data_IF_690523673926
#
_entry.id   IF_690523673926
#
_cell.length_a   1.000
_cell.length_b   1.000
_cell.length_c   1.000
_cell.angle_alpha   90.00
_cell.angle_beta   90.00
_cell.angle_gamma   90.00
#
_symmetry.space_group_name_H-M   'P 1'
#
loop_
_entity.id
_entity.type
_entity.pdbx_description
1 polymer ?
#
# COMPACT_ATOMS: atom_id res chain seq x y z
N UNK A 1 10.67 24.86 -7.62
CA UNK A 1 9.39 24.75 -7.87
C UNK A 1 8.28 24.30 -7.17
N UNK A 2 6.98 24.24 -7.57
CA UNK A 2 5.95 24.22 -6.59
C UNK A 2 5.75 23.93 -5.74
N UNK A 3 6.57 22.66 -4.80
CA UNK A 3 6.88 21.94 -3.92
C UNK A 3 7.90 22.57 -2.58
N UNK A 4 9.01 23.59 -3.36
CA UNK A 4 9.94 24.37 -2.71
C UNK A 4 8.86 25.34 -1.90
N UNK A 5 8.06 26.06 -2.86
CA UNK A 5 6.89 27.17 -2.16
C UNK A 5 6.14 26.17 -1.52
N UNK A 6 5.95 25.51 -1.43
CA UNK A 6 4.78 24.42 -0.43
C UNK A 6 5.44 24.23 1.23
N UNK A 7 6.61 24.11 0.80
CA UNK A 7 7.95 23.80 2.48
C UNK A 7 8.97 25.00 2.79
N UNK A 8 8.07 26.00 2.01
CA UNK A 8 8.87 27.75 2.51
C UNK A 8 8.00 28.08 4.24
N UNK A 9 7.30 27.50 4.23
CA UNK A 9 6.00 27.66 5.44
C UNK A 9 6.76 26.19 7.26
N UNK A 10 6.79 26.77 8.05
CA UNK A 10 7.28 26.43 8.92
C UNK A 10 6.17 25.04 9.32
N UNK A 11 5.01 25.45 9.17
CA UNK A 11 3.83 24.69 9.30
C UNK A 11 3.97 23.71 8.27
N UNK A 12 4.57 23.38 7.52
CA UNK A 12 4.90 22.19 6.36
C UNK A 12 6.09 21.45 6.81
N UNK A 13 6.95 21.59 7.60
CA UNK A 13 8.03 20.47 8.20
C UNK A 13 7.51 19.00 8.14
N UNK A 14 6.50 18.89 8.78
CA UNK A 14 5.93 17.80 9.44
C UNK A 14 5.20 17.16 7.82
N UNK A 15 4.62 17.31 7.01
CA UNK A 15 4.80 17.10 5.31
C UNK A 15 6.13 16.78 4.90
N UNK A 16 7.17 17.87 4.86
CA UNK A 16 8.11 17.78 4.06
C UNK A 16 9.00 16.80 4.72
N UNK A 17 9.10 16.30 6.08
CA UNK A 17 10.05 14.90 6.62
C UNK A 17 9.01 13.90 6.40
N UNK A 18 7.65 13.96 6.24
CA UNK A 18 6.94 12.66 6.25
C UNK A 18 7.38 12.30 4.33
N UNK A 19 7.48 13.38 3.85
CA UNK A 19 7.19 13.22 2.10
C UNK A 19 9.07 12.67 1.79
N UNK A 20 9.88 13.45 2.49
CA UNK A 20 11.11 12.41 2.63
C UNK A 20 11.24 11.02 2.79
N UNK A 21 10.82 10.59 3.87
CA UNK A 21 10.52 9.30 4.24
C UNK A 21 9.93 8.45 2.78
N UNK A 22 9.14 9.11 2.72
CA UNK A 22 8.33 7.87 1.28
C UNK A 22 8.64 7.91 0.77
N UNK A 23 9.70 8.93 0.29
CA UNK A 23 10.73 9.27 -1.19
C UNK A 23 11.71 7.64 -1.29
N UNK A 24 12.62 7.83 0.28
CA UNK A 24 13.47 6.84 0.30
C UNK A 24 12.98 5.33 0.27
N UNK A 25 11.71 5.47 0.99
CA UNK A 25 10.94 4.18 1.15
C UNK A 25 11.11 3.61 -0.69
N UNK A 26 10.24 4.57 -1.45
CA UNK A 26 10.29 3.97 -3.23
C UNK A 26 11.68 3.87 -3.32
N UNK A 27 12.39 4.80 -3.02
CA UNK A 27 13.94 4.63 -3.48
C UNK A 27 14.63 3.02 -3.49
N UNK A 28 14.29 3.06 -2.00
CA UNK A 28 14.55 0.97 -1.72
C UNK A 28 13.63 0.00 -2.70
N UNK A 29 12.51 0.24 -2.39
CA UNK A 29 11.78 -0.77 -3.37
C UNK A 29 11.96 -0.61 -5.15
N UNK A 30 12.29 0.90 -5.36
CA UNK A 30 12.50 0.14 -6.89
C UNK A 30 14.02 0.40 -7.49
N UNK A 31 14.96 0.15 -6.56
CA UNK A 31 16.14 -0.37 -6.60
C UNK A 31 16.43 -1.41 -7.64
N UNK A 32 16.91 -1.64 -8.65
CA UNK A 32 16.99 -2.56 -9.63
C UNK A 32 17.98 -3.62 -8.70
N UNK A 33 18.60 -3.24 -7.94
CA UNK A 33 19.59 -4.20 -7.65
C UNK A 33 18.91 -4.47 -6.23
N UNK A 34 18.70 -6.03 -5.42
CA UNK A 34 17.78 -5.94 -4.31
C UNK A 34 18.90 -5.92 -3.21
N UNK A 35 20.09 -5.88 -2.94
CA UNK A 35 20.88 -5.89 -1.90
C UNK A 35 21.03 -4.49 -1.29
N UNK A 36 21.57 -3.57 -2.44
CA UNK A 36 21.13 -2.18 -1.86
C UNK A 36 20.19 -1.52 -1.65
N UNK A 37 19.11 -2.10 -2.14
CA UNK A 37 17.49 -1.66 -1.91
C UNK A 37 17.41 -1.92 0.19
N UNK A 38 17.65 -3.51 -0.12
CA UNK A 38 17.59 -4.13 1.34
C UNK A 38 18.43 -3.01 2.23
N UNK A 39 19.69 -2.79 2.26
CA UNK A 39 20.50 -1.83 2.79
C UNK A 39 19.96 -0.34 2.85
N UNK A 40 19.27 -0.12 2.02
CA UNK A 40 18.54 1.39 1.92
C UNK A 40 17.15 1.39 3.05
N UNK A 41 16.13 0.40 2.75
CA UNK A 41 15.64 0.33 3.25
C UNK A 41 16.01 -0.24 4.92
N UNK A 42 17.36 -0.82 5.14
CA UNK A 42 17.02 -1.27 6.58
C UNK A 42 17.74 0.47 7.23
N UNK A 43 18.77 1.38 6.52
CA UNK A 43 18.80 2.50 7.25
C UNK A 43 17.58 3.26 7.03
N UNK A 44 16.94 3.62 6.62
CA UNK A 44 15.37 4.27 7.04
C UNK A 44 14.89 3.15 7.92
N UNK A 45 14.08 2.06 8.11
CA UNK A 45 13.77 1.85 9.71
C UNK A 45 14.61 2.13 10.51
N UNK A 46 15.94 1.57 10.45
CA UNK A 46 16.58 2.43 11.95
C UNK A 46 16.37 3.86 11.61
N UNK A 47 16.83 4.47 11.15
CA UNK A 47 16.62 6.19 11.32
C UNK A 47 15.07 6.80 11.87
N UNK A 48 14.04 6.23 11.45
CA UNK A 48 12.37 6.49 11.95
C UNK A 48 12.17 5.45 13.13
N UNK A 49 12.76 4.30 13.50
CA UNK A 49 12.80 3.86 14.45
C UNK A 49 13.49 4.51 16.26
N UNK A 50 14.86 5.15 16.18
CA UNK A 50 15.23 5.53 16.54
C UNK A 50 15.56 7.48 17.08
N UNK A 51 15.29 8.21 15.79
CA UNK A 51 16.03 9.74 15.46
C UNK A 51 14.86 10.33 15.11
N UNK A 52 13.67 10.26 16.08
CA UNK A 52 12.48 11.32 15.60
C UNK A 52 12.04 12.29 16.26
N UNK A 53 12.20 13.46 15.75
CA UNK A 53 11.20 14.94 16.55
C UNK A 53 10.31 14.24 17.23
N UNK A 54 10.15 14.25 18.50
CA UNK A 54 8.94 14.05 19.09
C UNK A 54 7.42 15.04 18.20
N UNK A 55 7.25 16.15 17.43
CA UNK A 55 6.42 16.57 17.15
C UNK A 55 5.62 15.68 15.62
N UNK A 56 6.98 14.41 15.21
CA UNK A 56 6.49 13.92 13.97
C UNK A 56 5.98 12.67 14.95
N UNK A 57 4.57 12.22 15.29
CA UNK A 57 4.20 11.13 15.60
C UNK A 57 3.50 9.98 15.29
N UNK A 58 3.28 10.73 13.51
CA UNK A 58 2.79 9.90 13.32
C UNK A 58 4.15 8.89 12.21
N UNK A 59 4.94 9.68 12.37
CA UNK A 59 6.46 9.22 11.90
C UNK A 59 6.81 8.29 13.37
N UNK A 60 6.65 8.36 14.10
CA UNK A 60 7.09 7.31 15.38
C UNK A 60 6.07 6.32 15.45
N UNK A 61 5.00 6.22 15.15
CA UNK A 61 3.93 5.28 14.96
C UNK A 61 4.30 4.49 14.07
N UNK A 62 4.38 4.97 12.67
CA UNK A 62 5.40 4.32 11.80
C UNK A 62 6.31 3.57 11.71
N UNK A 63 7.44 3.74 12.50
CA UNK A 63 8.70 3.35 12.73
C UNK A 63 8.47 2.00 13.77
N UNK A 64 7.58 2.42 14.89
CA UNK A 64 7.51 1.39 15.98
C UNK A 64 7.16 0.27 15.23
N UNK A 65 6.50 -0.03 14.15
CA UNK A 65 5.67 -0.85 13.42
C UNK A 65 6.45 -1.52 12.36
N UNK A 66 7.73 -0.99 11.08
CA UNK A 66 8.76 -0.96 10.50
C UNK A 66 9.61 -1.45 11.45
N UNK A 67 10.03 -0.89 12.73
CA UNK A 67 10.65 -1.96 13.48
C UNK A 67 10.07 -3.35 14.26
N UNK A 68 9.20 -3.23 14.51
CA UNK A 68 8.09 -4.79 14.55
C UNK A 68 8.03 -5.56 13.71
N UNK A 69 8.20 -4.88 12.44
CA UNK A 69 7.72 -5.94 10.95
C UNK A 69 9.22 -6.17 10.54
N UNK A 70 10.39 -5.41 10.74
CA UNK A 70 11.97 -5.39 9.74
C UNK A 70 12.08 -6.81 9.10
N UNK A 71 11.53 -7.86 9.63
CA UNK A 71 11.98 -9.08 9.25
C UNK A 71 11.38 -9.23 7.93
N UNK A 72 10.24 -8.93 7.95
CA UNK A 72 8.77 -9.03 6.74
C UNK A 72 9.31 -8.13 5.94
N UNK A 73 9.38 -6.92 6.17
CA UNK A 73 9.74 -5.88 5.83
C UNK A 73 11.30 -6.23 4.49
N UNK A 74 12.15 -6.36 5.10
CA UNK A 74 13.19 -6.82 4.24
C UNK A 74 13.10 -8.41 3.91
N UNK A 75 12.26 -9.19 3.78
CA UNK A 75 12.49 -10.72 3.30
C UNK A 75 11.62 -10.02 1.95
N UNK A 76 11.18 -9.00 1.69
CA UNK A 76 10.53 -8.55 0.30
C UNK A 76 11.79 -8.76 -0.91
N UNK A 77 13.09 -8.37 -0.25
CA UNK A 77 14.67 -8.00 -1.22
C UNK A 77 15.18 -9.43 -1.49
N UNK A 78 14.73 -10.42 -0.71
CA UNK A 78 15.29 -11.67 -0.72
C UNK A 78 14.93 -12.51 -1.09
N UNK A 79 13.85 -12.40 -1.93
CA UNK A 79 12.89 -13.24 -2.95
C UNK A 79 12.96 -12.61 -4.45
N UNK A 80 13.01 -13.35 -5.29
CA UNK A 80 12.60 -12.83 -6.77
C UNK A 80 11.16 -13.06 -6.84
N UNK A 81 10.94 -12.01 -8.01
CA UNK A 81 9.40 -12.15 -8.41
C UNK A 81 8.45 -11.56 -7.67
N UNK A 82 8.68 -10.91 -6.20
CA UNK A 82 7.89 -10.29 -5.32
C UNK A 82 7.23 -9.11 -6.08
N UNK A 83 5.76 -8.93 -6.29
CA UNK A 83 5.50 -7.80 -6.36
C UNK A 83 3.82 -8.00 -5.99
N UNK A 84 3.14 -6.35 -5.73
CA UNK A 84 2.08 -6.89 -5.17
C UNK A 84 1.08 -6.58 -6.07
N UNK A 85 0.82 -6.39 -7.56
CA UNK A 85 0.53 -6.07 -8.58
C UNK A 85 -0.70 -7.30 -8.42
N UNK A 86 -0.33 -8.44 -7.98
CA UNK A 86 -1.66 -10.06 -8.24
C UNK A 86 -2.85 -9.56 -6.87
N UNK A 87 -2.35 -8.86 -6.03
CA UNK A 87 -2.95 -8.55 -4.70
C UNK A 87 -3.35 -7.48 -5.20
N UNK A 88 -3.00 -5.91 -5.56
CA UNK A 88 -3.83 -5.55 -6.20
C UNK A 88 -4.80 -5.24 -7.21
N UNK A 89 -4.60 -6.38 -7.97
CA UNK A 89 -4.97 -6.56 -9.07
C UNK A 89 -7.03 -7.42 -8.64
N UNK A 90 -6.85 -8.02 -6.94
CA UNK A 90 -7.71 -8.84 -6.19
C UNK A 90 -8.49 -7.21 -5.43
N UNK A 91 -7.51 -6.79 -5.26
CA UNK A 91 -8.14 -5.21 -4.49
C UNK A 91 -9.16 -4.39 -5.13
N UNK A 92 -8.53 -4.10 -6.06
CA UNK A 92 -9.70 -3.23 -7.31
C UNK A 92 -10.15 -3.69 -7.92
N UNK A 93 -10.73 -5.14 -7.60
CA UNK A 93 -11.84 -5.99 -8.02
C UNK A 93 -13.12 -6.25 -6.83
N UNK A 94 -12.42 -6.20 -5.54
CA UNK A 94 -13.58 -5.53 -4.49
C UNK A 94 -13.73 -4.41 -4.13
N UNK A 95 -13.10 -3.61 -4.32
CA UNK A 95 -13.16 -2.02 -4.75
C UNK A 95 -14.88 -2.41 -5.27
N UNK A 96 -14.49 -2.30 -6.87
CA UNK A 96 -15.75 -2.25 -7.44
C UNK A 96 -16.62 -2.93 -7.18
N UNK A 97 -16.79 -4.56 -6.36
CA UNK A 97 -17.81 -5.10 -5.82
C UNK A 97 -18.05 -4.42 -5.18
N UNK A 98 -17.64 -3.34 -4.66
CA UNK A 98 -17.66 -3.09 -2.75
C UNK A 98 -18.97 -1.56 -3.61
N UNK A 99 -18.30 -1.03 -4.65
CA UNK A 99 -19.46 -0.01 -5.04
C UNK A 99 -20.52 -0.22 -5.62
N UNK A 100 -20.50 -1.25 -6.15
CA UNK A 100 -21.94 -1.79 -7.03
C UNK A 100 -23.10 -2.62 -6.05
N UNK A 101 -22.10 -3.24 -4.83
CA UNK A 101 -23.20 -3.96 -3.69
C UNK A 101 -23.88 -2.70 -2.76
N UNK A 102 -22.98 -1.37 -2.51
CA UNK A 102 -23.55 -0.80 -1.71
C UNK A 102 -24.76 -0.34 -1.34
N UNK A 103 -25.13 -0.29 0.02
CA UNK A 103 -26.86 0.04 0.79
C UNK A 103 -27.19 -1.44 0.97
N UNK A 104 -26.90 -3.01 0.38
CA UNK A 104 -26.96 -3.93 0.52
C UNK A 104 -26.99 -4.54 2.03
N UNK A 105 -28.16 -4.58 3.02
CA UNK A 105 -28.17 -5.09 4.56
C UNK A 105 -28.22 -6.55 4.42
N UNK A 106 -28.32 -7.28 3.49
CA UNK A 106 -28.56 -8.84 3.66
C UNK A 106 -27.69 -9.51 3.00
N UNK A 107 -26.45 -10.52 3.14
CA UNK A 107 -26.17 -11.06 2.95
C UNK A 107 -26.02 -11.88 1.26
N UNK A 108 -27.35 -12.51 1.17
CA UNK A 108 -27.53 -13.34 0.27
C UNK A 108 -27.62 -12.12 -1.03
N UNK A 109 -28.74 -10.94 -0.84
CA UNK A 109 -28.66 -10.03 -1.78
C UNK A 109 -27.21 -9.47 -2.12
N UNK A 110 -26.10 -9.24 -1.19
CA UNK A 110 -24.32 -9.06 -1.77
C UNK A 110 -24.31 -10.14 -2.36
N UNK A 111 -24.18 -11.42 -2.33
CA UNK A 111 -23.43 -12.52 -2.71
C UNK A 111 -24.14 -12.57 -4.42
N UNK A 112 -25.74 -12.17 -4.39
CA UNK A 112 -26.23 -12.34 -5.94
C UNK A 112 -26.09 -11.17 -6.64
N UNK A 113 -25.75 -10.17 -6.41
CA UNK A 113 -24.87 -8.36 -6.86
C UNK A 113 -23.80 -8.80 -7.33
N UNK A 114 -22.83 -9.05 -6.22
CA UNK A 114 -21.46 -9.54 -6.62
C UNK A 114 -21.54 -10.93 -7.72
N UNK A 115 -21.71 -11.94 -7.85
CA UNK A 115 -22.16 -13.10 -8.99
C UNK A 115 -22.38 -12.49 -9.99
N UNK A 116 -23.71 -11.61 -10.41
CA UNK A 116 -23.78 -10.80 -11.32
C UNK A 116 -23.00 -9.80 -12.03
N UNK A 117 -22.06 -9.29 -11.16
CA UNK A 117 -20.94 -8.21 -11.73
C UNK A 117 -20.05 -9.18 -11.99
N UNK A 118 -19.69 -10.45 -11.44
CA UNK A 118 -18.48 -11.04 -11.75
C UNK A 118 -18.44 -11.89 -12.84
N UNK A 119 -19.94 -12.27 -14.00
CA UNK A 119 -20.11 -12.60 -14.89
C UNK A 119 -20.69 -14.14 -14.02
N UNK A 120 -21.05 -14.17 -13.20
CA UNK A 120 -21.36 -15.43 -12.82
C UNK A 120 -22.86 -16.27 -12.69
N UNK A 121 -23.40 -15.48 -13.35
CA UNK A 121 -24.47 -16.09 -14.26
C UNK A 121 -25.02 -15.51 -15.77
N UNK A 122 -23.99 -16.98 -16.23
CA UNK A 122 -24.21 -16.91 -17.80
C UNK A 122 -25.08 -17.49 -17.70
N UNK A 123 -25.90 -16.78 -18.72
CA UNK A 123 -27.19 -17.34 -19.68
C UNK A 123 -26.56 -18.76 -20.11
N UNK A 124 -27.00 -19.58 -20.38
CA UNK A 124 -26.85 -21.06 -20.81
C UNK A 124 -27.27 -20.38 -22.27
N UNK A 125 -25.84 -20.63 -22.96
CA UNK A 125 -26.19 -20.09 -24.41
C UNK A 125 -26.73 -21.22 -24.93
N UNK A 126 -27.93 -21.01 -25.32
CA UNK A 126 -29.36 -22.68 -25.62
C UNK A 126 -29.24 -23.65 -24.81
N UNK A 127 -30.33 -23.17 -23.80
CA UNK A 127 -31.54 -24.52 -23.01
C UNK A 127 -32.38 -24.39 -24.85
N UNK A 128 -32.45 -25.97 -25.55
CA UNK A 128 -33.09 -26.42 -26.38
C UNK A 128 -32.48 -27.30 -27.47
N UNK A 129 -31.54 -28.14 -27.80
CA UNK A 129 -31.88 -29.35 -28.89
C UNK A 129 -32.80 -30.01 -27.74
#
# INVERSE_FOLDING_TARGET
>A
GHLEALFADDAHVEVEATWGIYQQMIAAYRDPDRSPGRQLMRCLINAVSADVPAPLTEVITLGRTLKKRCADVLAYFDRPGTSNGPTEAINGRLEHLRGSALGLRNLTNYIARSLLEAGGFRPQLHPQL
#
